data_IF_408640537911
#
_entry.id   IF_408640537911
#
_cell.length_a   1.000
_cell.length_b   1.000
_cell.length_c   1.000
_cell.angle_alpha   90.00
_cell.angle_beta   90.00
_cell.angle_gamma   90.00
#
_symmetry.space_group_name_H-M   'P 1'
#
loop_
_entity.id
_entity.type
_entity.pdbx_description
1 polymer ?
#
# COMPACT_ATOMS: atom_id res chain seq x y z
N UNK A 1 5.47 18.41 21.69
CA UNK A 1 4.52 18.42 20.29
C UNK A 1 5.30 17.82 19.64
N UNK A 2 4.61 16.61 18.59
CA UNK A 2 4.83 15.41 17.94
C UNK A 2 5.66 16.03 16.42
N UNK A 3 7.28 15.61 16.46
CA UNK A 3 7.59 16.04 15.01
C UNK A 3 7.66 14.78 14.14
N UNK A 4 7.00 15.30 13.30
CA UNK A 4 6.01 14.21 11.89
C UNK A 4 6.95 14.39 10.70
N UNK A 5 8.04 13.16 10.17
CA UNK A 5 8.26 13.62 9.01
C UNK A 5 7.41 12.99 7.73
N UNK A 6 7.68 13.14 6.61
CA UNK A 6 7.02 12.17 5.63
C UNK A 6 7.42 12.03 4.02
N UNK A 7 7.97 10.82 3.65
CA UNK A 7 8.57 10.44 3.08
C UNK A 7 7.58 10.30 1.93
N UNK A 8 7.42 11.25 0.59
CA UNK A 8 6.56 10.93 -0.16
C UNK A 8 6.46 11.36 -1.57
N UNK A 9 5.77 10.96 -2.89
CA UNK A 9 6.17 11.93 -4.38
C UNK A 9 5.43 13.12 -4.14
N UNK A 10 6.35 13.56 -5.35
CA UNK A 10 6.25 15.20 -5.17
C UNK A 10 4.42 15.68 -4.55
N UNK A 11 4.61 16.09 -3.65
CA UNK A 11 2.93 17.12 -3.03
C UNK A 11 2.73 17.93 -4.08
N UNK A 12 3.51 18.30 -5.07
CA UNK A 12 2.44 19.46 -5.78
C UNK A 12 1.47 18.56 -7.31
N UNK A 13 2.10 17.32 -7.21
CA UNK A 13 1.66 16.60 -7.96
C UNK A 13 0.34 16.00 -7.57
N UNK A 14 -0.26 15.60 -6.52
CA UNK A 14 -1.57 15.04 -5.93
C UNK A 14 -2.77 15.42 -6.12
N UNK A 15 -3.72 14.72 -5.89
CA UNK A 15 -4.90 15.14 -6.19
C UNK A 15 -5.61 15.24 -4.80
N UNK A 16 -5.50 16.04 -3.87
CA UNK A 16 -6.10 15.65 -2.36
C UNK A 16 -7.18 15.55 -1.96
N UNK A 17 -8.42 15.39 -2.95
CA UNK A 17 -9.89 14.70 -2.77
C UNK A 17 -9.61 13.15 -2.82
N UNK A 18 -8.76 12.61 -2.71
CA UNK A 18 -8.70 11.14 -3.33
C UNK A 18 -6.63 10.56 -2.35
N UNK A 19 -5.88 11.27 -1.93
CA UNK A 19 -4.77 11.55 -1.65
C UNK A 19 -4.87 11.38 -0.06
N UNK A 20 -4.35 9.99 0.18
CA UNK A 20 -4.75 9.33 2.00
C UNK A 20 -3.36 10.28 2.62
N UNK A 21 -1.93 9.79 2.32
CA UNK A 21 -1.26 11.02 2.93
C UNK A 21 -1.20 12.45 2.84
N UNK A 22 -1.79 12.98 2.15
CA UNK A 22 -2.35 14.67 2.43
C UNK A 22 -3.70 14.52 3.77
N UNK A 23 -4.31 13.50 3.77
CA UNK A 23 -5.40 13.42 4.82
C UNK A 23 -4.85 13.11 6.08
N UNK A 24 -3.92 12.08 5.97
CA UNK A 24 -3.24 12.16 7.16
C UNK A 24 -2.32 13.41 7.75
N UNK A 25 -1.90 14.05 6.91
CA UNK A 25 -1.29 15.59 7.07
C UNK A 25 -2.08 16.72 7.43
N UNK A 26 -2.98 16.41 7.19
CA UNK A 26 -4.20 17.54 7.57
C UNK A 26 -4.53 16.99 9.18
N UNK A 27 -4.48 15.88 9.59
CA UNK A 27 -4.98 14.88 10.51
C UNK A 27 -3.64 15.35 11.66
N UNK A 28 -3.03 15.58 11.68
CA UNK A 28 -1.47 15.56 11.72
C UNK A 28 -1.57 17.17 12.27
N UNK A 29 -1.59 17.92 11.47
CA UNK A 29 -1.85 19.24 11.63
C UNK A 29 -2.47 19.78 13.17
N UNK A 30 -4.12 19.31 12.82
CA UNK A 30 -5.01 19.55 13.36
C UNK A 30 -4.50 18.99 14.95
N UNK A 31 -4.01 18.45 15.20
CA UNK A 31 -3.31 17.79 16.28
C UNK A 31 -2.48 18.60 16.74
N UNK A 32 -1.54 19.34 15.99
CA UNK A 32 -0.94 20.46 16.28
C UNK A 32 0.99 19.84 16.60
N UNK A 33 1.17 18.86 14.78
CA UNK A 33 2.33 18.14 15.23
C UNK A 33 2.98 19.15 14.43
N UNK A 34 4.34 19.33 14.70
CA UNK A 34 5.41 19.52 13.45
C UNK A 34 5.78 18.65 12.18
N UNK A 35 5.13 19.28 11.14
CA UNK A 35 5.64 18.58 9.68
C UNK A 35 6.73 18.86 9.13
N UNK A 36 7.42 17.57 8.90
CA UNK A 36 8.85 17.46 7.87
C UNK A 36 8.56 17.06 6.93
N UNK A 37 8.33 17.82 5.31
CA UNK A 37 8.35 17.32 4.14
C UNK A 37 9.53 16.73 3.63
N UNK A 38 9.96 15.60 2.87
CA UNK A 38 10.88 14.76 2.36
C UNK A 38 10.71 14.16 1.14
N UNK A 39 11.20 14.32 0.24
CA UNK A 39 11.34 13.59 -0.89
C UNK A 39 12.50 12.47 -1.12
N UNK A 40 12.33 11.18 -1.69
CA UNK A 40 13.58 10.37 -1.94
C UNK A 40 14.76 10.96 -2.15
N UNK A 41 15.28 12.10 -2.87
CA UNK A 41 16.58 12.51 -3.50
C UNK A 41 16.92 13.60 -1.78
N UNK A 42 16.47 14.01 -1.00
CA UNK A 42 16.38 14.62 0.28
C UNK A 42 17.39 13.66 1.28
N UNK A 43 16.70 12.25 1.32
CA UNK A 43 16.93 11.96 2.19
C UNK A 43 18.63 10.87 1.79
N UNK A 44 19.34 11.23 3.07
CA UNK A 44 21.00 10.03 2.82
C UNK A 44 21.64 9.67 3.95
N UNK A 45 22.48 8.96 3.93
CA UNK A 45 23.45 8.13 4.88
C UNK A 45 25.07 9.14 4.66
N UNK A 46 25.08 9.74 5.96
CA UNK A 46 26.65 10.09 6.31
C UNK A 46 27.34 9.35 7.43
N UNK A 47 28.31 8.29 7.05
CA UNK A 47 28.89 7.60 8.35
C UNK A 47 27.74 6.82 8.81
N UNK A 48 26.85 6.14 8.78
CA UNK A 48 25.95 5.63 8.80
C UNK A 48 24.73 6.37 10.21
N UNK A 49 24.75 7.75 9.75
CA UNK A 49 23.77 7.99 10.42
C UNK A 49 22.62 9.14 9.77
N UNK A 50 21.38 8.47 9.47
CA UNK A 50 20.49 9.15 8.69
C UNK A 50 20.05 10.53 9.21
N UNK A 51 20.56 10.96 7.50
CA UNK A 51 19.78 12.74 7.99
C UNK A 51 18.82 12.75 6.30
N UNK A 52 18.71 14.28 6.45
CA UNK A 52 17.83 14.67 5.31
C UNK A 52 17.47 16.13 5.14
N UNK A 53 17.73 16.98 4.05
CA UNK A 53 17.17 18.40 4.23
C UNK A 53 15.94 17.73 3.89
N UNK A 54 15.15 18.58 4.86
CA UNK A 54 13.87 18.73 5.09
C UNK A 54 12.62 20.33 5.46
N UNK A 55 11.76 20.26 4.65
CA UNK A 55 11.01 21.31 4.47
C UNK A 55 9.69 21.83 5.40
N UNK A 56 9.77 22.32 6.78
CA UNK A 56 8.75 22.16 7.28
C UNK A 56 7.35 22.60 6.48
N UNK A 57 6.07 22.47 6.66
CA UNK A 57 4.87 21.92 6.16
C UNK A 57 3.86 22.27 6.88
N UNK A 58 2.79 23.44 5.75
CA UNK A 58 1.87 23.24 6.31
C UNK A 58 0.73 23.04 5.23
N UNK A 59 -0.21 22.39 5.43
CA UNK A 59 -1.45 22.01 4.79
C UNK A 59 -2.55 22.34 4.84
N UNK A 60 -3.37 22.65 3.46
CA UNK A 60 -4.91 23.31 3.31
C UNK A 60 -5.78 22.34 2.41
N UNK A 61 -6.90 22.05 2.97
CA UNK A 61 -7.72 21.75 2.24
C UNK A 61 -8.60 22.85 0.66
N UNK A 62 -7.69 23.27 0.01
CA UNK A 62 -7.38 24.26 -1.14
C UNK A 62 -7.06 23.76 -2.05
N UNK A 63 -7.60 23.80 -3.45
CA UNK A 63 -7.75 23.66 -4.76
C UNK A 63 -6.49 24.43 -5.51
N UNK A 64 -6.47 25.68 -4.97
CA UNK A 64 -5.70 26.67 -5.15
C UNK A 64 -4.11 26.82 -4.85
N UNK A 65 -4.26 26.20 -3.99
CA UNK A 65 -3.04 26.16 -3.05
C UNK A 65 -2.68 25.40 -1.43
N UNK A 66 -2.89 23.90 -1.36
CA UNK A 66 -2.87 22.68 -0.98
C UNK A 66 -1.95 22.66 0.10
N UNK A 67 -0.64 23.28 -0.25
CA UNK A 67 0.31 23.40 1.13
C UNK A 67 1.23 24.49 0.55
N UNK A 68 1.86 25.08 1.42
CA UNK A 68 2.81 26.09 2.08
C UNK A 68 4.55 25.45 2.47
N UNK A 69 5.89 24.99 2.02
CA UNK A 69 7.13 25.00 2.23
C UNK A 69 7.15 26.22 3.59
N UNK A 70 7.69 25.95 4.62
CA UNK A 70 8.26 27.38 6.05
C UNK A 70 9.93 26.79 5.55
N UNK A 71 10.38 26.55 6.55
CA UNK A 71 11.86 26.37 6.91
C UNK A 71 12.45 25.67 6.21
N UNK A 72 13.40 25.76 5.48
CA UNK A 72 14.02 24.16 5.08
C UNK A 72 15.15 24.21 5.96
N UNK A 73 15.51 22.96 5.93
CA UNK A 73 16.92 22.37 7.51
C UNK A 73 17.46 21.43 7.29
N UNK A 74 18.96 21.11 7.25
CA UNK A 74 19.12 19.62 7.56
C UNK A 74 19.49 18.83 8.70
N UNK A 75 18.63 17.79 8.93
CA UNK A 75 18.42 16.96 10.08
C UNK A 75 18.56 15.85 10.08
N UNK A 76 19.25 15.34 11.48
CA UNK A 76 19.59 13.88 11.88
C UNK A 76 18.09 13.65 11.84
N UNK A 77 17.79 12.40 10.82
CA UNK A 77 15.94 11.45 10.67
C UNK A 77 15.88 11.26 12.35
N UNK A 78 16.31 10.53 13.05
CA UNK A 78 16.53 9.97 14.39
C UNK A 78 15.92 11.44 15.68
N UNK A 79 15.74 12.64 15.14
CA UNK A 79 15.14 13.58 15.82
C UNK A 79 13.88 13.81 15.99
N UNK A 80 13.27 13.36 14.80
CA UNK A 80 12.01 13.14 14.24
C UNK A 80 11.67 11.96 15.27
N UNK A 81 10.05 12.43 15.72
CA UNK A 81 9.50 11.41 16.79
C UNK A 81 8.74 10.42 16.03
N UNK A 82 8.62 10.35 14.59
CA UNK A 82 8.00 9.54 13.45
C UNK A 82 7.86 9.96 12.27
N UNK A 83 8.36 8.99 11.55
CA UNK A 83 8.43 9.27 9.67
C UNK A 83 7.42 8.72 8.73
N UNK A 84 6.26 9.11 8.50
CA UNK A 84 5.64 8.32 7.35
C UNK A 84 6.25 7.73 6.14
N UNK A 85 6.12 6.49 5.82
CA UNK A 85 6.75 6.25 4.61
C UNK A 85 5.93 5.68 3.64
N UNK A 86 5.51 6.98 2.62
CA UNK A 86 4.48 7.08 1.68
C UNK A 86 5.25 7.30 0.23
N UNK A 87 5.89 6.93 0.03
CA UNK A 87 6.30 6.63 -1.10
C UNK A 87 5.88 5.76 -2.04
N UNK A 88 4.89 5.75 -3.16
CA UNK A 88 4.55 4.89 -3.83
C UNK A 88 4.96 3.57 -4.73
N UNK A 89 5.09 2.46 -4.60
CA UNK A 89 5.52 1.53 -5.70
C UNK A 89 6.06 2.39 -7.13
N UNK A 90 7.02 1.61 -7.79
CA UNK A 90 7.12 0.41 -7.71
C UNK A 90 8.25 -0.54 -6.45
N UNK A 91 7.89 -1.90 -5.71
CA UNK A 91 9.26 -1.91 -4.98
C UNK A 91 10.05 -2.01 -5.80
N UNK A 92 10.80 -1.25 -6.21
CA UNK A 92 12.39 -1.50 -6.73
C UNK A 92 13.20 -1.51 -5.58
N UNK A 93 14.93 -1.36 -6.29
CA UNK A 93 16.03 -1.27 -5.12
C UNK A 93 16.18 -0.15 -4.55
N UNK A 94 15.16 1.16 -5.49
CA UNK A 94 15.93 2.30 -4.40
C UNK A 94 14.74 2.11 -3.19
N UNK A 95 13.39 1.84 -2.99
CA UNK A 95 12.82 1.91 -2.22
C UNK A 95 13.54 0.88 -1.40
N UNK A 96 14.18 -0.14 -1.32
CA UNK A 96 14.89 -0.95 -0.88
C UNK A 96 16.04 0.38 -0.41
N UNK A 97 16.36 0.29 -0.41
CA UNK A 97 17.91 1.33 0.04
C UNK A 97 17.11 2.74 0.58
N UNK A 98 16.12 3.57 0.20
CA UNK A 98 15.80 4.36 1.36
C UNK A 98 15.18 3.17 2.09
N UNK A 99 14.69 2.18 2.70
CA UNK A 99 14.19 1.53 3.86
C UNK A 99 15.76 1.10 5.06
N UNK A 100 17.18 1.44 4.53
CA UNK A 100 17.99 1.25 5.00
C UNK A 100 18.28 2.08 5.91
N UNK A 101 18.14 3.70 5.12
CA UNK A 101 18.14 4.78 5.47
C UNK A 101 17.24 5.17 6.61
N UNK A 102 16.62 4.59 6.56
CA UNK A 102 15.21 4.86 7.67
C UNK A 102 15.03 4.06 8.83
N UNK A 103 15.83 2.65 8.60
CA UNK A 103 16.37 1.88 9.72
C UNK A 103 17.32 2.22 10.56
N UNK A 104 18.24 3.47 10.30
CA UNK A 104 19.21 3.51 10.83
C UNK A 104 18.47 4.58 10.97
N UNK A 105 17.67 5.81 11.14
CA UNK A 105 16.61 6.69 12.12
C UNK A 105 16.02 6.02 13.12
N UNK A 106 15.24 4.79 12.72
CA UNK A 106 14.58 4.04 13.46
C UNK A 106 15.43 3.28 14.68
N UNK A 107 16.83 3.24 14.48
CA UNK A 107 18.17 2.95 15.63
C UNK A 107 18.45 3.73 16.13
N UNK A 108 17.88 5.17 15.46
CA UNK A 108 17.90 6.25 16.97
C UNK A 108 17.02 6.93 17.37
N UNK A 109 15.73 6.02 17.49
CA UNK A 109 14.70 5.99 18.23
C UNK A 109 13.64 6.77 17.04
N UNK A 110 13.79 7.21 15.95
CA UNK A 110 12.49 7.52 15.45
C UNK A 110 11.07 6.12 15.15
N UNK A 111 9.99 6.42 15.37
CA UNK A 111 8.90 5.50 14.73
C UNK A 111 8.81 5.67 13.39
N UNK A 112 9.23 4.63 12.43
CA UNK A 112 9.14 4.62 10.90
C UNK A 112 7.62 3.90 10.68
N UNK A 113 6.70 4.43 10.33
CA UNK A 113 4.83 3.90 9.65
C UNK A 113 5.47 3.66 8.41
N UNK A 114 5.28 2.49 7.67
CA UNK A 114 5.44 1.44 8.17
C UNK A 114 7.14 1.11 8.33
N UNK A 115 7.38 -0.23 9.45
CA UNK A 115 8.38 -0.78 9.71
C UNK A 115 9.35 -0.78 8.37
N UNK A 116 11.04 -0.36 7.98
CA UNK A 116 11.98 -0.83 7.01
C UNK A 116 12.09 -1.95 7.38
N UNK A 117 12.42 -2.99 7.87
CA UNK A 117 12.49 -4.48 7.69
C UNK A 117 11.42 -4.99 7.00
N UNK A 118 9.97 -4.79 8.29
CA UNK A 118 8.85 -5.49 7.28
C UNK A 118 8.52 -5.02 5.81
N UNK A 119 8.82 -3.86 5.44
CA UNK A 119 8.38 -3.83 4.26
C UNK A 119 9.48 -4.52 2.75
N UNK A 120 10.30 -4.98 3.38
CA UNK A 120 11.42 -5.54 2.84
C UNK A 120 10.87 -6.90 2.55
N UNK A 121 10.22 -7.55 3.85
CA UNK A 121 10.11 -8.92 4.23
C UNK A 121 8.38 -9.00 3.78
N UNK A 122 8.23 -8.10 3.25
CA UNK A 122 6.63 -8.10 3.14
C UNK A 122 5.82 -7.40 1.54
N UNK A 123 6.43 -8.28 0.50
CA UNK A 123 6.30 -7.27 -0.77
C UNK A 123 4.59 -8.19 -1.03
N UNK A 124 4.06 -7.01 -1.24
CA UNK A 124 2.63 -6.99 -1.39
C UNK A 124 1.82 -7.92 -1.96
N UNK A 125 2.53 -9.09 -2.98
CA UNK A 125 2.03 -9.75 -3.74
C UNK A 125 2.25 -11.01 -2.85
N UNK A 126 3.89 -11.50 -2.87
CA UNK A 126 4.45 -12.61 -2.01
C UNK A 126 4.05 -12.90 -0.91
N UNK A 127 3.98 -11.87 0.25
CA UNK A 127 3.46 -12.21 1.50
C UNK A 127 2.22 -12.56 1.95
N UNK A 128 1.32 -12.85 0.62
CA UNK A 128 -0.07 -13.93 0.86
C UNK A 128 0.36 -15.32 0.96
N UNK A 129 1.50 -15.70 0.59
CA UNK A 129 1.99 -17.30 1.16
C UNK A 129 2.08 -17.20 2.50
N UNK A 130 2.22 -16.39 2.79
CA UNK A 130 2.20 -16.47 4.53
C UNK A 130 0.63 -16.81 5.08
N UNK A 131 -0.30 -16.77 4.30
CA UNK A 131 -1.94 -16.22 4.35
C UNK A 131 -2.58 -17.43 3.21
N UNK A 132 -2.06 -18.78 3.02
CA UNK A 132 -2.50 -19.37 1.82
C UNK A 132 -3.65 -19.74 1.85
N UNK A 133 -3.99 -20.36 2.83
CA UNK A 133 -5.55 -20.82 3.28
C UNK A 133 -7.04 -19.61 2.77
N UNK A 134 -6.40 -18.44 3.06
CA UNK A 134 -7.20 -17.34 2.37
C UNK A 134 -7.19 -16.62 1.53
N UNK A 135 -6.30 -17.43 0.66
CA UNK A 135 -5.70 -16.81 -0.88
C UNK A 135 -6.81 -17.44 -1.80
N UNK A 136 -6.29 -16.90 -3.14
CA UNK A 136 -7.07 -18.07 -4.47
C UNK A 136 -5.83 -19.03 -4.54
N UNK A 137 -5.89 -20.17 -5.13
CA UNK A 137 -4.79 -20.93 -5.63
C UNK A 137 -3.76 -20.19 -6.38
N UNK A 138 -2.64 -20.25 -6.13
CA UNK A 138 -1.52 -19.08 -6.31
C UNK A 138 -0.40 -19.85 -6.87
N UNK A 139 0.24 -19.43 -8.05
CA UNK A 139 1.42 -20.15 -8.54
C UNK A 139 2.45 -18.98 -8.71
N UNK A 140 3.98 -19.60 -8.22
CA UNK A 140 4.78 -17.83 -8.63
C UNK A 140 6.00 -18.59 -9.12
N UNK A 141 6.64 -18.24 -10.36
CA UNK A 141 7.08 -19.17 -11.12
C UNK A 141 7.77 -18.46 -12.27
N UNK A 142 8.73 -18.74 -12.66
CA UNK A 142 9.44 -18.27 -14.33
C UNK A 142 9.42 -19.09 -15.64
N UNK A 143 9.16 -20.58 -14.88
CA UNK A 143 9.16 -21.76 -15.85
C UNK A 143 7.59 -21.38 -17.14
N UNK A 144 7.79 -21.44 -17.72
CA UNK A 144 6.45 -21.50 -18.66
C UNK A 144 5.53 -22.30 -18.86
N UNK A 145 6.28 -23.99 -18.81
CA UNK A 145 5.75 -25.30 -18.46
C UNK A 145 4.39 -24.87 -17.38
N UNK A 146 5.31 -24.48 -16.15
CA UNK A 146 4.25 -24.20 -14.98
C UNK A 146 3.32 -24.12 -14.92
N UNK A 147 3.21 -22.11 -15.76
CA UNK A 147 2.20 -21.19 -16.09
C UNK A 147 1.24 -21.97 -16.81
N UNK A 148 1.62 -23.50 -18.15
CA UNK A 148 0.67 -23.58 -18.98
C UNK A 148 -0.03 -24.63 -18.21
N UNK A 149 0.45 -25.72 -17.69
CA UNK A 149 0.14 -26.63 -16.56
C UNK A 149 -1.00 -25.72 -15.79
N UNK A 150 -0.84 -24.68 -15.04
CA UNK A 150 -1.56 -24.16 -13.90
C UNK A 150 -2.70 -23.31 -15.27
N UNK A 151 -2.56 -22.76 -16.24
CA UNK A 151 -4.11 -22.12 -17.15
C UNK A 151 -4.73 -23.42 -17.26
N UNK A 152 -3.74 -24.70 -18.08
CA UNK A 152 -5.01 -25.75 -18.56
C UNK A 152 -5.76 -26.62 -17.46
N UNK A 153 -5.34 -26.27 -16.51
CA UNK A 153 -5.40 -26.99 -14.83
C UNK A 153 -7.23 -26.28 -14.43
N UNK A 154 -7.15 -24.99 -14.72
CA UNK A 154 -7.88 -24.03 -13.84
C UNK A 154 -8.63 -23.31 -15.37
N UNK A 155 -8.14 -23.25 -16.70
CA UNK A 155 -9.21 -22.94 -17.68
C UNK A 155 -9.49 -21.34 -17.43
N UNK A 156 -9.45 -20.65 -16.26
CA UNK A 156 -9.90 -19.34 -16.19
C UNK A 156 -8.60 -18.56 -15.17
N UNK A 157 -7.77 -17.33 -15.58
CA UNK A 157 -6.55 -17.52 -14.67
C UNK A 157 -6.40 -16.05 -14.73
N UNK A 158 -5.67 -15.44 -14.06
CA UNK A 158 -4.96 -14.20 -13.46
C UNK A 158 -3.42 -14.29 -13.82
N UNK A 159 -3.00 -13.59 -14.47
CA UNK A 159 -1.23 -13.06 -14.70
C UNK A 159 -0.84 -11.90 -13.93
N UNK A 160 0.13 -12.12 -13.62
CA UNK A 160 0.37 -10.70 -12.87
C UNK A 160 2.04 -10.47 -12.50
N UNK A 161 2.72 -9.50 -12.83
CA UNK A 161 4.26 -9.29 -12.08
C UNK A 161 4.06 -8.76 -10.99
N UNK A 162 5.15 -8.67 -9.84
CA UNK A 162 5.30 -9.23 -8.48
C UNK A 162 5.51 -7.33 -7.95
N UNK A 163 5.93 -6.34 -8.72
CA UNK A 163 6.98 -5.26 -8.45
C UNK A 163 5.83 -4.00 -9.02
N UNK A 164 4.59 -4.33 -9.73
CA UNK A 164 4.10 -3.12 -10.20
C UNK A 164 2.35 -2.98 -9.17
N UNK A 165 2.36 -1.89 -8.50
CA UNK A 165 1.23 -1.71 -8.43
C UNK A 165 -0.29 -1.32 -9.60
N UNK A 166 -1.48 -0.92 -8.89
CA UNK A 166 -2.65 -0.36 -9.64
C UNK A 166 -2.95 -1.26 -10.66
N UNK A 167 -3.07 -2.24 -11.14
CA UNK A 167 -3.62 -3.15 -12.11
C UNK A 167 -2.28 -2.96 -12.89
N UNK A 168 -0.89 -2.69 -13.15
CA UNK A 168 -0.19 -2.64 -13.95
C UNK A 168 0.31 -4.33 -14.57
N UNK A 169 -0.16 -4.43 -15.82
CA UNK A 169 0.25 -6.04 -16.48
C UNK A 169 -0.58 -6.90 -15.71
N UNK A 170 -1.63 -6.56 -15.24
CA UNK A 170 -2.82 -7.91 -14.81
C UNK A 170 -3.52 -8.41 -16.42
N UNK A 171 -3.56 -9.37 -16.53
CA UNK A 171 -4.01 -10.34 -17.60
C UNK A 171 -5.11 -11.33 -17.49
N UNK A 172 -6.23 -11.50 -17.65
CA UNK A 172 -6.86 -12.55 -17.65
C UNK A 172 -6.87 -13.61 -19.07
N UNK A 173 -6.55 -14.58 -18.80
CA UNK A 173 -6.35 -15.79 -19.55
C UNK A 173 -7.55 -16.49 -19.38
N UNK A 174 -8.63 -16.55 -20.83
CA UNK A 174 -9.23 -18.07 -20.34
C UNK A 174 -8.82 -19.06 -21.30
N UNK A 175 -9.60 -20.30 -21.46
CA UNK A 175 -8.98 -21.76 -21.95
C UNK A 175 -8.45 -21.56 -22.97
N UNK A 176 -9.41 -21.01 -24.02
CA UNK A 176 -8.50 -20.95 -25.66
C UNK A 176 -8.08 -19.26 -25.98
N UNK A 177 -7.27 -18.86 -24.87
CA UNK A 177 -6.95 -17.36 -25.48
C UNK A 177 -5.31 -17.87 -25.91
N UNK A 178 -5.49 -17.25 -27.32
CA UNK A 178 -4.47 -17.41 -28.25
C UNK A 178 -3.34 -16.71 -27.68
N UNK A 179 -3.09 -15.83 -26.51
CA UNK A 179 -2.38 -14.69 -26.12
C UNK A 179 -1.40 -15.61 -24.72
N UNK A 180 -1.86 -16.79 -24.29
CA UNK A 180 -1.57 -17.55 -23.30
C UNK A 180 -0.07 -17.02 -23.19
N UNK A 181 0.86 -17.66 -24.22
CA UNK A 181 2.35 -17.91 -24.81
C UNK A 181 3.23 -16.35 -24.82
N UNK A 182 2.80 -15.71 -25.18
CA UNK A 182 3.60 -14.18 -25.41
C UNK A 182 3.24 -13.38 -24.36
N UNK A 183 2.31 -13.68 -23.39
CA UNK A 183 2.06 -12.86 -22.11
C UNK A 183 2.80 -13.53 -21.14
N UNK A 184 3.04 -14.87 -21.26
CA UNK A 184 4.07 -15.79 -20.37
C UNK A 184 5.58 -14.97 -20.58
N UNK A 185 5.66 -15.06 -22.00
CA UNK A 185 6.84 -14.78 -22.29
C UNK A 185 7.20 -12.98 -21.61
N UNK A 186 5.67 -12.34 -22.07
CA UNK A 186 6.12 -10.78 -21.54
C UNK A 186 6.67 -10.70 -20.55
N UNK A 187 5.85 -11.77 -19.31
CA UNK A 187 5.58 -11.37 -17.69
C UNK A 187 6.80 -12.21 -17.20
N UNK A 188 7.27 -13.10 -17.99
CA UNK A 188 8.85 -13.84 -17.00
C UNK A 188 10.19 -12.73 -17.89
N UNK A 189 9.85 -12.18 -18.68
CA UNK A 189 10.51 -12.29 -19.43
C UNK A 189 12.18 -13.13 -20.35
N UNK A 190 10.86 -13.71 -21.13
CA UNK A 190 11.66 -14.84 -21.09
C UNK A 190 12.33 -15.71 -20.31
N UNK A 191 11.27 -16.19 -19.37
CA UNK A 191 11.81 -17.10 -18.41
C UNK A 191 13.01 -16.34 -17.17
N UNK A 192 13.35 -15.14 -17.46
CA UNK A 192 14.37 -14.41 -16.47
C UNK A 192 14.03 -13.51 -15.59
N UNK A 193 12.92 -13.77 -15.02
CA UNK A 193 11.79 -12.75 -14.08
C UNK A 193 10.68 -14.05 -13.63
N UNK A 194 10.26 -13.29 -12.48
CA UNK A 194 8.87 -14.52 -11.76
C UNK A 194 8.03 -13.52 -11.83
N UNK A 195 6.70 -14.28 -12.33
CA UNK A 195 5.56 -13.90 -12.30
C UNK A 195 4.51 -14.10 -11.04
N UNK A 196 3.10 -13.88 -11.29
CA UNK A 196 2.33 -14.83 -10.10
C UNK A 196 1.44 -15.14 -10.94
N UNK A 197 0.70 -16.09 -10.66
CA UNK A 197 -0.47 -16.78 -11.30
C UNK A 197 -1.55 -16.99 -10.11
N UNK A 198 -2.61 -16.78 -10.68
CA UNK A 198 -3.61 -17.07 -9.80
C UNK A 198 -4.97 -17.55 -10.27
N UNK A 199 -5.99 -18.69 -9.60
CA UNK A 199 -7.40 -18.91 -10.47
C UNK A 199 -8.13 -17.05 -10.65
N UNK A 200 -9.01 -17.08 -11.32
CA UNK A 200 -9.77 -15.90 -11.61
C UNK A 200 -11.06 -16.00 -10.48
N UNK A 201 -11.55 -15.20 -10.03
CA UNK A 201 -12.18 -15.16 -8.81
C UNK A 201 -13.30 -14.16 -9.89
N UNK A 202 -14.78 -14.94 -9.75
CA UNK A 202 -15.78 -14.33 -10.89
C UNK A 202 -16.25 -13.02 -9.73
N UNK A 203 -16.22 -13.09 -8.95
CA UNK A 203 -16.59 -12.40 -7.50
C UNK A 203 -16.04 -10.82 -7.50
N UNK A 204 -14.88 -11.03 -8.18
CA UNK A 204 -14.47 -9.58 -8.79
C UNK A 204 -15.36 -8.29 -9.44
N UNK A 205 -16.39 -8.82 -10.09
CA UNK A 205 -18.02 -7.91 -10.61
C UNK A 205 -18.41 -7.71 -9.79
N UNK A 206 -18.37 -8.21 -8.38
CA UNK A 206 -19.02 -7.13 -7.23
C UNK A 206 -18.11 -6.26 -5.92
N UNK A 207 -16.93 -6.43 -7.10
CA UNK A 207 -15.91 -5.09 -6.21
C UNK A 207 -14.39 -6.00 -6.00
N UNK A 208 -13.53 -5.49 -6.35
CA UNK A 208 -12.43 -5.43 -5.36
C UNK A 208 -11.70 -4.52 -3.98
N UNK A 209 -12.33 -5.31 -2.77
CA UNK A 209 -12.68 -4.59 -1.30
C UNK A 209 -10.96 -4.45 -1.06
N UNK A 210 -11.10 -3.15 -1.04
CA UNK A 210 -9.69 -2.03 -0.23
C UNK A 210 -10.56 -2.07 1.52
N UNK A 211 -9.90 -3.03 2.01
CA UNK A 211 -9.82 -3.15 3.73
C UNK A 211 -8.79 -2.15 4.14
N UNK A 212 -9.28 -1.27 5.35
CA UNK A 212 -7.53 -0.77 5.70
C UNK A 212 -7.55 -1.22 7.15
N UNK A 213 -6.35 -2.00 7.56
CA UNK A 213 -6.15 -2.41 9.07
C UNK A 213 -5.00 -0.87 9.51
N UNK A 214 -5.35 -0.49 11.05
CA UNK A 214 -4.30 -0.05 11.79
C UNK A 214 -4.41 -0.75 12.65
N UNK A 215 -2.95 -0.60 13.14
CA UNK A 215 -2.28 -1.11 14.40
C UNK A 215 -2.68 -2.87 14.45
N UNK A 216 -3.34 -3.32 13.28
CA UNK A 216 -4.22 -4.93 13.82
C UNK A 216 -5.32 -4.53 13.92
N UNK A 217 -6.02 -3.21 13.94
CA UNK A 217 -7.19 -3.16 13.94
C UNK A 217 -8.34 -2.83 12.31
N UNK A 218 -8.91 -3.91 11.91
CA UNK A 218 -9.90 -3.47 10.93
C UNK A 218 -10.51 -2.06 10.96
N UNK A 219 -10.28 -1.24 9.56
CA UNK A 219 -11.40 -0.30 9.68
C UNK A 219 -13.07 -1.01 9.40
N UNK A 220 -13.98 -0.35 10.06
CA UNK A 220 -15.48 -0.81 9.68
C UNK A 220 -15.93 -0.97 8.25
N UNK A 221 -15.36 -0.49 7.81
CA UNK A 221 -15.66 0.12 5.59
C UNK A 221 -14.70 -0.20 5.40
N UNK A 222 -14.86 -0.56 4.12
CA UNK A 222 -14.33 -0.85 2.86
C UNK A 222 -14.57 0.56 1.81
N UNK A 223 -13.41 -0.23 0.73
CA UNK A 223 -13.69 0.66 -0.77
C UNK A 223 -14.22 -0.49 -1.50
N UNK A 224 -15.03 -1.01 -1.96
CA UNK A 224 -15.30 -2.09 -3.21
C UNK A 224 -14.75 -1.27 -4.26
N UNK A 225 -13.65 -1.55 -5.41
CA UNK A 225 -13.53 -1.32 -6.70
C UNK A 225 -14.16 -2.44 -7.33
N UNK A 226 -15.16 -1.36 -8.36
CA UNK A 226 -16.28 -2.70 -9.26
C UNK A 226 -15.44 -2.13 -10.64
N UNK A 227 -14.78 -3.30 -11.68
CA UNK A 227 -14.55 -2.68 -12.69
C UNK A 227 -15.49 -1.72 -13.83
N UNK A 228 -14.92 -1.54 -14.48
CA UNK A 228 -15.30 -0.74 -15.86
C UNK A 228 -15.86 -1.78 -16.77
N UNK A 229 -17.43 -1.55 -17.28
CA UNK A 229 -17.43 -2.42 -18.39
C UNK A 229 -16.97 -2.33 -19.37
N UNK A 230 -16.32 -3.74 -19.59
CA UNK A 230 -15.19 -4.57 -20.70
C UNK A 230 -13.63 -4.61 -19.87
N UNK A 231 -13.59 -3.59 -18.76
CA UNK A 231 -12.38 -3.72 -17.94
C UNK A 231 -12.36 -5.09 -17.12
N UNK A 232 -11.04 -5.42 -16.83
CA UNK A 232 -11.14 -6.87 -15.85
C UNK A 232 -10.56 -6.34 -14.62
N UNK A 233 -9.81 -5.27 -14.76
CA UNK A 233 -9.42 -4.62 -13.35
C UNK A 233 -10.59 -3.79 -12.68
N UNK A 234 -10.49 -4.03 -11.12
CA UNK A 234 -11.15 -3.22 -10.48
C UNK A 234 -10.57 -1.82 -9.82
N UNK A 235 -9.14 -1.58 -10.12
CA UNK A 235 -8.33 -0.56 -9.40
C UNK A 235 -9.50 0.74 -10.10
N UNK A 236 -8.96 2.09 -8.79
CA UNK A 236 -9.68 3.18 -9.64
C UNK A 236 -8.39 3.89 -10.74
N UNK A 237 -7.32 3.60 -10.10
CA UNK A 237 -6.18 3.97 -11.27
C UNK A 237 -6.54 3.43 -12.97
N UNK A 238 -7.49 2.40 -12.80
CA UNK A 238 -7.60 1.32 -13.94
C UNK A 238 -9.15 2.25 -14.39
N UNK A 239 -9.61 3.16 -13.88
CA UNK A 239 -11.29 3.69 -14.35
C UNK A 239 -11.91 2.90 -13.45
N UNK A 240 -12.07 2.07 -12.66
CA UNK A 240 -13.15 1.40 -11.64
C UNK A 240 -14.02 2.56 -10.89
N UNK A 241 -14.57 2.46 -10.60
CA UNK A 241 -16.04 3.20 -9.82
C UNK A 241 -15.64 2.68 -7.95
N UNK A 242 -15.62 3.59 -7.46
CA UNK A 242 -15.72 2.68 -5.53
C UNK A 242 -16.90 3.24 -4.98
N UNK A 243 -16.92 2.08 -4.54
CA UNK A 243 -18.42 2.21 -3.70
C UNK A 243 -17.93 1.71 -2.22
N UNK A 244 -18.61 2.87 -1.17
CA UNK A 244 -18.35 2.50 0.18
C UNK A 244 -18.53 0.99 0.81
N UNK A 245 -18.35 0.28 1.60
CA UNK A 245 -19.43 -0.85 2.17
C UNK A 245 -18.44 -0.97 3.62
N UNK A 246 -20.01 -1.66 4.28
CA UNK A 246 -19.34 -2.09 6.00
C UNK A 246 -18.24 -3.51 5.54
N UNK A 247 -17.63 -3.75 6.52
CA UNK A 247 -17.30 -5.26 6.41
C UNK A 247 -17.82 -5.92 6.46
N UNK A 248 -18.53 -7.16 5.49
CA UNK A 248 -18.90 -8.45 5.36
C UNK A 248 -18.17 -9.39 6.95
N UNK A 249 -19.06 -10.68 7.01
CA UNK A 249 -18.54 -11.40 7.83
C UNK A 249 -17.45 -12.35 7.53
N UNK A 250 -17.01 -12.31 6.40
CA UNK A 250 -15.63 -12.76 5.41
C UNK A 250 -14.98 -11.75 5.60
N UNK A 251 -15.56 -10.81 5.47
CA UNK A 251 -14.05 -9.31 5.22
C UNK A 251 -13.35 -9.27 6.97
N UNK A 252 -14.54 -9.47 7.93
CA UNK A 252 -13.52 -9.46 9.24
C UNK A 252 -12.62 -10.69 9.81
N UNK A 253 -13.10 -11.94 9.18
CA UNK A 253 -12.77 -13.01 9.19
C UNK A 253 -11.65 -12.88 8.83
N UNK A 254 -11.49 -12.47 7.27
CA UNK A 254 -9.75 -12.57 6.47
C UNK A 254 -9.12 -11.49 7.65
N UNK A 255 -9.67 -9.94 8.08
CA UNK A 255 -8.87 -9.22 8.77
C UNK A 255 -8.42 -9.55 9.69
N UNK A 256 -9.48 -10.13 10.69
CA UNK A 256 -8.78 -10.40 11.95
C UNK A 256 -7.75 -12.03 11.95
N UNK A 257 -7.48 -12.48 11.00
CA UNK A 257 -6.76 -13.49 10.38
C UNK A 257 -5.45 -12.91 10.15
N UNK A 258 -4.87 -12.05 9.61
CA UNK A 258 -3.96 -11.22 9.17
C UNK A 258 -3.27 -10.47 10.73
N UNK A 259 -4.39 -9.77 10.80
CA UNK A 259 -4.28 -8.61 11.95
C UNK A 259 -3.01 -9.07 13.14
N UNK A 260 -2.58 -10.07 13.69
CA UNK A 260 -1.80 -10.64 14.53
C UNK A 260 -0.54 -10.56 13.96
N UNK A 261 -0.27 -10.70 12.94
CA UNK A 261 0.86 -10.60 12.33
C UNK A 261 1.43 -8.96 11.61
N UNK A 262 0.28 -8.36 11.36
CA UNK A 262 0.47 -7.16 10.76
C UNK A 262 1.22 -6.17 12.17
N UNK A 263 0.48 -6.48 13.33
CA UNK A 263 0.60 -5.92 14.18
C UNK A 263 2.52 -6.27 14.92
N UNK A 264 2.64 -7.03 15.12
CA UNK A 264 3.73 -8.01 14.94
C UNK A 264 4.83 -7.20 14.51
N UNK A 265 4.65 -7.60 12.99
CA UNK A 265 5.60 -6.97 12.11
C UNK A 265 5.75 -5.76 12.40
N UNK A 266 4.72 -4.36 13.05
CA UNK A 266 5.14 -3.21 13.01
C UNK A 266 4.58 -2.76 11.59
N UNK A 267 3.30 -3.31 10.54
CA UNK A 267 2.88 -3.02 9.53
C UNK A 267 1.75 -2.13 10.11
N UNK A 268 1.86 -0.93 10.44
CA UNK A 268 0.97 0.02 11.43
C UNK A 268 -0.23 0.32 10.29
N UNK A 269 -0.01 1.00 8.65
CA UNK A 269 -0.79 0.70 8.26
C UNK A 269 -0.98 0.32 6.90
N UNK A 270 -2.14 -0.48 6.75
CA UNK A 270 -2.16 -1.64 5.67
C UNK A 270 -3.40 -1.52 5.14
N UNK A 271 -3.19 -1.67 3.26
CA UNK A 271 -4.55 -2.08 2.81
C UNK A 271 -4.56 -3.61 2.01
N UNK A 272 -5.60 -4.35 2.53
CA UNK A 272 -6.02 -5.58 2.00
C UNK A 272 -7.05 -5.43 1.21
N UNK A 273 -6.66 -5.92 0.21
CA UNK A 273 -7.29 -6.35 -1.19
C UNK A 273 -7.93 -7.66 -1.25
N UNK A 274 -9.53 -7.85 -1.24
CA UNK A 274 -10.18 -9.07 -1.21
C UNK A 274 -11.03 -8.90 -2.16
N UNK A 275 -10.89 -10.03 -2.78
CA UNK A 275 -11.99 -10.36 -3.81
C UNK A 275 -13.32 -11.75 -3.29
N UNK A 276 -14.48 -10.88 -3.04
CA UNK A 276 -15.65 -12.36 -2.88
C UNK A 276 -14.52 -12.54 -1.04
N UNK A 277 -14.26 -13.32 -0.98
CA UNK A 277 -13.91 -14.31 0.25
C UNK A 277 -12.26 -14.81 0.18
N UNK A 278 -11.94 -14.15 -0.74
CA UNK A 278 -10.56 -14.37 -0.90
C UNK A 278 -9.55 -13.06 -0.93
N UNK A 279 -8.08 -12.97 -0.01
CA UNK A 279 -7.05 -11.94 -0.05
C UNK A 279 -6.45 -12.46 -1.32
N UNK A 280 -6.00 -11.02 -2.34
CA UNK A 280 -5.42 -11.57 -3.38
C UNK A 280 -3.98 -10.37 -3.28
N UNK A 281 -3.73 -9.52 -1.96
CA UNK A 281 -2.70 -8.30 -1.78
C UNK A 281 -2.59 -7.77 -0.78
N UNK A 282 -1.73 -7.88 -0.20
CA UNK A 282 -1.37 -7.26 0.86
C UNK A 282 -0.43 -5.94 0.75
N UNK A 283 -1.14 -4.24 0.70
CA UNK A 283 -0.44 -3.31 0.95
C UNK A 283 -0.10 -2.77 1.65
N UNK A 284 1.43 -2.54 2.03
CA UNK A 284 1.94 -2.32 3.04
C UNK A 284 3.02 -0.66 2.83
N UNK A 285 2.90 -0.21 1.54
CA UNK A 285 3.83 0.78 1.08
C UNK A 285 3.17 1.50 1.06
N UNK A 286 1.90 2.32 0.27
CA UNK A 286 1.13 3.86 0.17
C UNK A 286 -0.10 3.24 0.14
N UNK A 287 -0.93 2.01 0.94
CA UNK A 287 -2.30 2.32 0.35
C UNK A 287 -3.00 3.39 0.58
N UNK A 288 -4.44 3.04 -0.44
CA UNK A 288 -5.00 4.45 -0.60
C UNK A 288 -6.53 4.31 0.10
N UNK A 289 -7.34 4.86 -0.24
CA UNK A 289 -9.03 5.04 0.07
C UNK A 289 -9.34 5.55 1.11
N UNK A 290 -8.74 5.55 1.88
CA UNK A 290 -8.98 6.63 3.44
C UNK A 290 -10.33 7.77 3.13
N UNK A 291 -9.93 8.49 2.42
CA UNK A 291 -10.68 9.84 1.27
C UNK A 291 -11.62 9.44 1.28
N UNK A 292 -12.04 8.25 0.66
CA UNK A 292 -13.39 8.14 0.01
C UNK A 292 -14.57 7.48 1.63
N UNK A 293 -13.40 6.59 1.80
CA UNK A 293 -14.41 6.18 3.40
C UNK A 293 -15.11 6.89 4.33
N UNK A 294 -13.90 8.12 4.85
CA UNK A 294 -14.46 8.85 5.42
C UNK A 294 -15.76 10.30 4.94
N UNK A 295 -15.49 10.68 3.80
CA UNK A 295 -16.48 11.41 2.70
C UNK A 295 -17.55 10.75 3.24
N UNK A 296 -17.70 8.94 2.92
CA UNK A 296 -18.96 8.14 2.93
C UNK A 296 -19.75 8.28 4.73
N UNK A 297 -18.76 7.97 5.31
CA UNK A 297 -18.64 7.76 6.97
C UNK A 297 -18.24 8.75 7.70
N UNK A 298 -18.53 10.28 7.78
CA UNK A 298 -17.84 10.91 8.95
C UNK A 298 -17.27 10.94 9.49
N UNK A 299 -18.48 9.82 10.30
CA UNK A 299 -17.80 9.18 12.05
C UNK A 299 -16.79 8.67 11.96
N UNK A 300 -15.89 8.15 11.01
CA UNK A 300 -15.24 7.19 11.43
C UNK A 300 -13.68 7.83 10.53
N UNK A 301 -12.79 8.14 11.69
CA UNK A 301 -11.75 8.59 11.29
C UNK A 301 -10.58 8.07 10.90
N UNK A 302 -10.37 7.67 9.64
CA UNK A 302 -8.95 6.23 9.62
C UNK A 302 -8.10 7.30 10.20
N UNK A 303 -7.57 8.37 9.46
CA UNK A 303 -6.16 9.26 9.96
C UNK A 303 -6.24 9.47 11.28
N UNK A 304 -7.83 9.74 12.17
CA UNK A 304 -7.70 9.79 13.15
C UNK A 304 -7.06 8.75 14.07
N UNK A 305 -7.81 7.16 14.15
CA UNK A 305 -6.75 5.82 14.22
C UNK A 305 -5.43 5.78 13.99
N UNK A 306 -5.09 5.94 12.78
CA UNK A 306 -3.75 6.13 12.42
C UNK A 306 -2.85 6.75 13.74
N UNK A 307 -3.31 8.47 13.90
CA UNK A 307 -2.21 8.95 14.87
C UNK A 307 -2.44 8.76 15.57
N UNK A 308 -3.29 7.96 16.50
CA UNK A 308 -3.78 7.39 17.96
C UNK A 308 -2.96 6.17 18.30
N UNK A 309 -2.56 5.24 16.60
CA UNK A 309 -1.92 4.64 17.18
C UNK A 309 -0.31 4.79 16.82
N UNK A 310 -0.16 6.06 16.00
CA UNK A 310 1.33 6.13 16.36
C UNK A 310 1.64 6.98 17.85
N UNK A 311 1.00 7.57 18.67
CA UNK A 311 0.86 8.62 19.39
C UNK A 311 1.20 7.33 21.00
N UNK A 312 0.57 6.42 20.67
CA UNK A 312 0.19 4.99 21.19
C UNK A 312 1.60 4.58 21.56
N UNK A 313 2.02 4.39 20.32
CA UNK A 313 3.43 3.81 20.18
C UNK A 313 4.66 4.64 20.68
N UNK A 314 4.04 5.63 20.34
CA UNK A 314 5.61 6.57 21.10
C UNK A 314 5.60 7.01 22.47
N UNK A 315 4.47 6.77 23.06
CA UNK A 315 3.86 6.60 24.52
C UNK A 315 3.50 8.32 25.19
N UNK A 316 2.62 8.39 24.44
CA UNK A 316 2.07 9.48 24.52
C UNK A 316 0.36 9.61 24.66
#
# INVERSE_FOLDING_TARGET
>A
MIKLGIVMDPIDSIKIKKDTSFAMLLEAQRRGYEIHYMEMNDLYLHQGVARARTRTLTVKEDPAGWYQFGTEQDIALGTLNTILMRKDPPFDTEFIYATYILERAESAGSLIVNKPQSLRDCNEKLFTAWFADLTPDTLVTRSEQRLRDFHKKHGDVIFKPLDGMGGASIFRLKQDDPNVGVIIETLTNHGHTFCMAQNFLPAIKDGDKRILMVDGEPVPYCLARIPAKGETRGNLAAGGHGEVRPLSESDWAIARSVAPVLKEKGLIFVGLDVIGDRLTEINVTSPTCAREIEAAHPDVSVTGMLMDAIEKRLGR
#
